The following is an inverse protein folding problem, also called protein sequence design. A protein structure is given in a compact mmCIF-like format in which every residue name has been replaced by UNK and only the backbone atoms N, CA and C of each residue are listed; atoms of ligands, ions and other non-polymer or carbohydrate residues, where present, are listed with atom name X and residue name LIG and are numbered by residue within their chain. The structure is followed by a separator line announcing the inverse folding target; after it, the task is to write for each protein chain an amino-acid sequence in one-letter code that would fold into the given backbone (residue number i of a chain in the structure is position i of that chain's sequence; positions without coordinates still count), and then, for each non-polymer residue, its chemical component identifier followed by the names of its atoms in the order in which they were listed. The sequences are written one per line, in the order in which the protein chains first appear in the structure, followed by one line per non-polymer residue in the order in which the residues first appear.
data_IF_359063384924
#
_entry.id   IF_359063384924
#
_cell.length_a   1.000
_cell.length_b   1.000
_cell.length_c   1.000
_cell.angle_alpha   90.00
_cell.angle_beta   90.00
_cell.angle_gamma   90.00
#
_symmetry.space_group_name_H-M   'P 1'
#
loop_
_entity.id
_entity.type
_entity.pdbx_description
1 polymer ?
#
# COMPACT_ATOMS: atom_id res chain seq x y z
N UNK A 1 12.97 14.52 -5.39
CA UNK A 1 14.89 14.59 -5.01
C UNK A 1 14.19 14.55 -2.73
N UNK A 2 14.91 14.19 -2.19
CA UNK A 2 15.54 14.31 -0.67
C UNK A 2 16.26 14.89 -0.25
N UNK A 3 16.39 15.47 0.76
CA UNK A 3 17.76 15.95 1.25
C UNK A 3 18.15 15.32 2.25
N UNK A 4 18.98 14.80 2.94
CA UNK A 4 19.58 14.59 3.80
C UNK A 4 20.81 15.20 4.45
N UNK A 5 21.60 14.56 5.67
CA UNK A 5 22.82 15.42 6.34
C UNK A 5 23.63 14.65 6.36
N UNK A 6 25.06 14.62 5.21
CA UNK A 6 26.31 13.12 5.30
C UNK A 6 26.62 13.21 7.29
N UNK A 7 26.31 12.00 7.50
CA UNK A 7 26.86 11.33 8.82
C UNK A 7 28.18 12.02 9.16
N UNK A 8 29.09 11.74 8.09
CA UNK A 8 30.70 11.66 7.94
C UNK A 8 31.52 12.92 8.19
N UNK A 9 30.83 14.06 7.39
CA UNK A 9 30.83 15.81 7.32
C UNK A 9 30.18 16.51 7.63
N UNK A 10 28.51 15.91 8.00
CA UNK A 10 27.76 17.13 8.49
C UNK A 10 26.90 18.20 6.95
N UNK A 11 27.81 17.85 6.34
CA UNK A 11 27.19 18.63 5.20
C UNK A 11 25.44 17.98 4.54
N UNK A 12 24.95 18.89 3.61
CA UNK A 12 23.72 18.54 2.97
C UNK A 12 23.81 17.87 1.85
N UNK A 13 23.28 16.96 1.82
CA UNK A 13 23.46 15.91 0.32
C UNK A 13 21.97 15.60 -0.13
N UNK A 14 21.95 14.94 -1.10
CA UNK A 14 20.20 15.48 -2.11
C UNK A 14 20.36 13.55 -2.66
N UNK A 15 19.21 13.42 -2.70
CA UNK A 15 19.12 11.65 -3.47
C UNK A 15 18.14 11.79 -4.38
N UNK A 16 17.72 11.13 -5.00
CA UNK A 16 17.14 10.97 -5.58
C UNK A 16 16.68 9.44 -5.95
N UNK A 17 15.47 8.73 -6.25
CA UNK A 17 15.06 7.28 -6.94
C UNK A 17 14.63 7.38 -8.14
N UNK A 18 15.70 6.85 -9.30
CA UNK A 18 14.64 6.15 -10.76
C UNK A 18 14.80 5.11 -10.57
N UNK A 19 13.42 4.82 -11.00
CA UNK A 19 13.31 3.21 -11.68
C UNK A 19 13.21 2.88 -13.44
N UNK A 20 14.59 1.99 -13.49
CA UNK A 20 14.66 1.66 -15.10
C UNK A 20 14.24 1.07 -15.24
N UNK A 21 13.51 0.43 -16.90
CA UNK A 21 13.11 -0.77 -16.86
C UNK A 21 13.65 -1.11 -18.49
N UNK A 22 14.28 -2.52 -18.89
CA UNK A 22 14.71 -2.99 -20.08
C UNK A 22 13.77 -4.19 -20.17
N UNK A 23 13.43 -4.53 -21.27
CA UNK A 23 12.93 -6.07 -21.92
C UNK A 23 12.75 -7.04 -20.99
N UNK A 24 14.27 -7.14 -19.99
CA UNK A 24 14.23 -8.45 -18.88
C UNK A 24 13.44 -7.76 -17.37
N UNK A 25 13.22 -6.78 -17.37
CA UNK A 25 12.92 -6.18 -15.80
C UNK A 25 12.82 -5.28 -15.64
N UNK A 26 13.00 -4.24 -14.34
CA UNK A 26 13.30 -2.99 -13.78
C UNK A 26 14.03 -3.09 -12.66
N UNK A 27 14.69 -1.75 -12.48
CA UNK A 27 15.60 -1.68 -11.20
C UNK A 27 15.46 -0.26 -10.62
N UNK A 28 15.87 -0.43 -9.46
CA UNK A 28 15.75 0.85 -8.85
C UNK A 28 17.18 1.53 -9.06
N UNK A 29 17.40 2.88 -9.01
CA UNK A 29 18.64 3.27 -9.34
C UNK A 29 18.72 4.68 -8.61
N UNK A 30 19.57 4.40 -7.54
CA UNK A 30 19.98 5.82 -6.30
C UNK A 30 21.19 6.68 -6.80
N UNK A 31 19.90 7.87 -7.51
CA UNK A 31 21.18 9.28 -7.85
C UNK A 31 21.64 10.12 -6.23
N UNK A 32 22.52 10.61 -6.87
CA UNK A 32 23.03 11.48 -5.37
C UNK A 32 24.03 12.91 -6.36
N UNK A 33 23.46 13.94 -5.07
CA UNK A 33 23.93 15.13 -5.43
C UNK A 33 23.94 15.87 -6.83
N UNK A 34 24.55 16.22 -7.35
CA UNK A 34 24.52 16.49 -8.51
C UNK A 34 24.01 15.59 -9.71
N UNK A 35 24.14 14.53 -10.03
CA UNK A 35 23.02 13.14 -10.45
C UNK A 35 21.83 13.35 -10.26
N UNK A 36 20.97 14.09 -8.94
CA UNK A 36 19.56 14.29 -8.89
C UNK A 36 18.90 15.72 -9.67
N UNK A 37 20.20 16.36 -10.31
CA UNK A 37 19.78 16.94 -11.54
C UNK A 37 19.48 16.79 -12.76
N UNK A 38 20.57 15.99 -13.14
CA UNK A 38 20.14 15.41 -14.21
C UNK A 38 18.81 14.39 -14.35
N UNK A 39 18.09 13.44 -13.10
CA UNK A 39 17.26 12.71 -12.72
C UNK A 39 15.97 13.61 -12.88
N UNK A 40 15.94 14.95 -12.26
CA UNK A 40 15.49 15.53 -12.23
C UNK A 40 14.71 15.93 -13.60
N UNK A 41 15.27 16.14 -14.87
CA UNK A 41 15.35 16.72 -15.81
C UNK A 41 14.44 15.43 -16.74
N UNK A 42 14.77 14.25 -16.40
CA UNK A 42 14.23 12.98 -16.91
C UNK A 42 12.47 12.90 -17.15
N UNK A 43 11.96 12.68 -17.92
CA UNK A 43 10.32 12.03 -17.93
C UNK A 43 10.16 10.67 -17.90
N UNK A 44 8.98 10.44 -17.53
CA UNK A 44 8.64 8.87 -17.70
C UNK A 44 8.96 8.60 -19.48
N UNK A 45 9.57 7.76 -19.99
CA UNK A 45 10.05 6.90 -21.47
C UNK A 45 11.36 7.57 -22.43
N UNK A 46 11.79 8.16 -21.42
CA UNK A 46 13.12 8.33 -21.92
C UNK A 46 14.22 7.81 -21.62
N UNK A 47 14.90 7.31 -22.80
CA UNK A 47 15.72 6.51 -22.99
C UNK A 47 17.33 7.34 -22.14
N UNK A 48 17.55 6.60 -21.49
CA UNK A 48 18.89 6.47 -20.53
C UNK A 48 19.80 5.44 -20.50
N UNK A 49 21.39 6.10 -20.39
CA UNK A 49 22.20 5.56 -20.32
C UNK A 49 23.14 5.77 -19.12
N UNK A 50 23.19 4.61 -18.51
CA UNK A 50 23.73 4.23 -17.13
C UNK A 50 25.63 3.35 -16.97
N UNK A 51 26.30 4.66 -15.99
CA UNK A 51 27.38 4.05 -16.00
C UNK A 51 28.23 4.62 -15.23
N UNK A 52 28.88 3.35 -14.63
CA UNK A 52 29.93 3.53 -13.39
C UNK A 52 28.62 3.38 -11.97
N UNK A 53 27.82 2.74 -12.42
CA UNK A 53 27.03 2.07 -11.11
C UNK A 53 27.73 0.78 -10.54
N UNK A 54 26.74 0.28 -9.68
CA UNK A 54 27.10 -0.79 -8.61
C UNK A 54 25.73 -1.54 -8.06
N UNK A 55 25.45 -2.89 -8.29
CA UNK A 55 24.58 -3.08 -7.60
C UNK A 55 24.67 -3.69 -6.17
N UNK A 56 23.87 -3.36 -5.36
CA UNK A 56 23.60 -3.79 -3.90
C UNK A 56 22.41 -4.26 -3.69
N UNK A 57 22.09 -4.79 -2.43
CA UNK A 57 20.95 -5.38 -1.63
C UNK A 57 20.30 -4.42 -1.02
N UNK A 58 19.09 -4.01 -1.69
CA UNK A 58 18.06 -2.79 -0.71
C UNK A 58 17.40 -3.14 -0.39
N UNK A 59 16.24 -2.09 0.08
CA UNK A 59 15.57 -2.77 1.11
C UNK A 59 14.21 -4.06 0.48
N UNK A 60 14.21 -5.42 1.50
CA UNK A 60 13.39 -6.51 0.83
C UNK A 60 14.32 -7.38 0.52
N UNK A 61 15.59 -7.08 0.09
CA UNK A 61 16.42 -8.12 -0.49
C UNK A 61 16.46 -8.16 -1.81
N UNK A 62 15.58 -6.93 -2.45
CA UNK A 62 15.51 -6.34 -3.85
C UNK A 62 17.13 -5.99 -4.48
N UNK A 63 17.55 -6.04 -5.60
CA UNK A 63 18.70 -5.43 -6.26
C UNK A 63 18.21 -4.34 -6.51
N UNK A 64 19.30 -3.75 -6.13
CA UNK A 64 19.43 -1.82 -6.32
C UNK A 64 20.45 -1.45 -7.02
N UNK A 65 20.60 -0.99 -8.21
CA UNK A 65 21.74 0.56 -8.08
C UNK A 65 22.00 1.25 -7.66
N UNK A 66 23.36 1.66 -7.42
CA UNK A 66 23.81 3.12 -6.86
C UNK A 66 24.79 3.53 -7.90
N UNK A 67 24.93 4.51 -8.30
CA UNK A 67 25.62 5.62 -9.13
C UNK A 67 26.67 5.70 -8.05
N UNK A 68 28.12 5.60 -8.62
CA UNK A 68 29.07 6.28 -7.70
C UNK A 68 29.68 7.26 -7.78
N UNK A 69 30.28 8.39 -7.22
CA UNK A 69 30.60 9.65 -7.81
C UNK A 69 30.94 10.38 -8.95
N UNK A 70 31.60 9.01 -9.40
CA UNK A 70 32.08 8.79 -10.77
C UNK A 70 30.78 8.68 -12.24
N UNK A 71 29.91 8.07 -11.01
CA UNK A 71 28.75 7.31 -12.17
C UNK A 71 27.92 8.53 -13.16
N UNK A 72 27.38 8.43 -14.16
CA UNK A 72 26.94 9.36 -15.00
C UNK A 72 25.88 8.57 -14.86
N UNK A 73 24.58 9.53 -15.33
CA UNK A 73 23.09 8.80 -15.98
C UNK A 73 22.98 9.96 -17.46
N UNK A 74 22.74 9.82 -18.39
CA UNK A 74 22.73 10.67 -19.45
C UNK A 74 21.57 10.43 -20.40
N UNK A 75 20.71 11.16 -20.56
CA UNK A 75 19.57 10.84 -22.19
C UNK A 75 20.19 10.17 -23.22
N UNK A 76 19.81 9.12 -23.99
CA UNK A 76 19.83 9.07 -25.46
C UNK A 76 19.01 8.82 -26.36
N UNK A 77 19.82 9.32 -27.77
CA UNK A 77 18.71 8.79 -28.38
C UNK A 77 18.47 7.57 -29.35
N UNK A 78 19.43 6.15 -28.58
CA UNK A 78 18.91 5.36 -28.80
C UNK A 78 17.65 4.59 -28.95
N UNK A 79 17.28 4.28 -30.32
CA UNK A 79 15.92 3.99 -30.42
C UNK A 79 15.80 2.59 -29.20
N UNK A 80 15.70 2.58 -28.35
CA UNK A 80 15.52 1.54 -27.08
C UNK A 80 13.96 1.15 -27.39
N UNK A 81 13.51 0.24 -27.60
CA UNK A 81 12.30 -0.65 -27.65
C UNK A 81 12.05 -1.61 -26.46
N UNK A 82 11.93 -0.10 -25.75
CA UNK A 82 11.90 -0.72 -24.11
C UNK A 82 10.45 -0.55 -24.26
N UNK A 83 9.49 -1.35 -23.94
CA UNK A 83 8.22 -1.73 -23.49
C UNK A 83 7.82 -0.09 -22.30
N UNK A 84 7.30 0.53 -22.54
CA UNK A 84 7.24 2.08 -22.08
C UNK A 84 6.89 1.25 -20.50
N UNK A 85 7.71 1.32 -19.16
CA UNK A 85 7.44 0.19 -18.36
C UNK A 85 5.85 0.46 -18.20
N UNK A 86 5.00 -0.23 -18.92
CA UNK A 86 3.39 0.05 -18.28
C UNK A 86 3.38 -0.40 -16.87
N UNK A 87 3.44 0.16 -16.04
CA UNK A 87 2.96 -0.24 -14.54
C UNK A 87 2.27 -1.43 -15.20
N UNK A 88 2.89 -2.33 -15.19
CA UNK A 88 1.94 -3.86 -14.97
C UNK A 88 0.99 -3.75 -13.58
N UNK A 89 0.29 -3.97 -13.53
CA UNK A 89 -0.92 -3.88 -12.66
C UNK A 89 -0.93 -5.57 -12.55
N UNK A 90 -0.74 -5.60 -11.37
CA UNK A 90 -0.60 -6.90 -10.17
C UNK A 90 -2.07 -7.06 -10.12
N UNK A 91 -2.83 -8.18 -10.72
CA UNK A 91 -3.92 -8.70 -9.73
C UNK A 91 -3.55 -9.24 -8.19
N UNK A 92 -4.96 -9.01 -7.35
CA UNK A 92 -4.64 -8.82 -5.76
C UNK A 92 -4.00 -10.88 -6.18
N UNK A 93 -4.78 -11.41 -6.59
CA UNK A 93 -5.03 -12.76 -6.76
C UNK A 93 -3.31 -12.83 -7.16
N UNK A 94 -2.54 -12.47 -7.48
CA UNK A 94 -1.23 -12.87 -7.96
C UNK A 94 -0.03 -12.31 -7.15
N UNK A 95 -0.62 -11.31 -6.06
CA UNK A 95 0.58 -10.64 -5.10
C UNK A 95 0.82 -12.24 -4.58
N UNK A 96 2.79 -12.30 -4.85
CA UNK A 96 3.18 -13.12 -3.54
C UNK A 96 4.29 -12.18 -2.48
N UNK A 97 4.72 -13.09 -1.90
CA UNK A 97 5.72 -11.97 -0.54
C UNK A 97 6.57 -11.93 -1.53
N UNK A 98 7.50 -11.19 -1.13
CA UNK A 98 8.61 -10.81 -1.99
C UNK A 98 8.65 -9.68 -3.08
N UNK A 99 7.76 -9.79 -3.49
CA UNK A 99 7.33 -8.79 -4.86
C UNK A 99 7.78 -7.27 -4.17
N UNK A 100 8.58 -6.56 -5.29
CA UNK A 100 8.67 -5.41 -5.07
C UNK A 100 7.64 -4.67 -6.23
N UNK A 101 7.83 -3.28 -6.91
CA UNK A 101 7.35 -2.51 -7.24
C UNK A 101 6.16 -2.40 -7.93
N UNK A 102 5.07 -2.92 -7.33
CA UNK A 102 3.85 -3.57 -7.23
C UNK A 102 3.28 -2.32 -7.91
N UNK A 103 2.51 -2.24 -8.72
CA UNK A 103 1.60 -1.29 -9.49
C UNK A 103 0.22 -1.90 -8.98
N UNK A 104 -0.81 -1.45 -8.69
CA UNK A 104 -1.92 -2.19 -7.70
C UNK A 104 -3.33 -1.04 -8.19
N UNK A 105 -4.27 -1.62 -8.87
CA UNK A 105 -5.42 -0.48 -8.80
C UNK A 105 -6.56 -1.01 -8.67
N UNK A 106 -7.67 -0.67 -7.74
CA UNK A 106 -8.61 -1.26 -7.18
C UNK A 106 -9.45 -0.21 -6.56
N UNK A 107 -11.00 -0.70 -6.01
CA UNK A 107 -11.48 0.51 -5.31
C UNK A 107 -11.52 -0.03 -3.47
N UNK A 108 -12.23 0.91 -2.96
CA UNK A 108 -11.44 1.14 -1.21
C UNK A 108 -12.31 0.39 -0.65
N UNK A 109 -12.32 -1.16 -0.15
CA UNK A 109 -13.42 -1.67 -0.19
C UNK A 109 -13.18 -1.15 1.98
N UNK A 110 -11.99 -0.86 2.38
CA UNK A 110 -12.22 -0.37 3.65
C UNK A 110 -11.28 0.48 4.15
N UNK A 111 -11.41 1.52 5.07
CA UNK A 111 -10.30 2.52 5.12
C UNK A 111 -10.36 2.08 7.32
N UNK A 112 -8.62 1.99 7.83
CA UNK A 112 -9.13 2.11 9.06
C UNK A 112 -8.61 3.59 9.42
N UNK A 113 -8.71 4.11 10.70
CA UNK A 113 -8.38 5.09 11.72
C UNK A 113 -6.85 5.07 11.36
N UNK A 114 -6.16 6.60 11.12
CA UNK A 114 -4.27 6.90 10.98
C UNK A 114 -4.47 6.81 12.70
N UNK A 115 -3.23 5.80 12.79
CA UNK A 115 -2.70 5.58 14.19
C UNK A 115 -1.28 6.16 14.36
N UNK A 116 -0.81 6.83 14.71
CA UNK A 116 0.03 7.29 15.42
C UNK A 116 0.97 6.49 16.78
N UNK A 117 2.65 6.29 16.24
CA UNK A 117 3.32 6.40 17.64
C UNK A 117 4.32 6.47 17.30
N UNK A 118 5.53 6.33 18.42
CA UNK A 118 6.92 6.30 18.30
C UNK A 118 7.58 5.42 18.51
N UNK A 119 8.65 5.22 17.69
CA UNK A 119 9.90 4.46 17.58
C UNK A 119 10.86 5.33 17.60
N UNK A 120 12.10 5.20 18.42
CA UNK A 120 13.52 5.96 18.69
C UNK A 120 13.62 7.74 17.91
N UNK A 121 12.16 8.61 18.67
CA UNK A 121 11.99 9.66 19.05
C UNK A 121 11.74 10.07 17.45
N UNK A 122 11.19 9.30 16.91
CA UNK A 122 10.01 9.75 15.67
C UNK A 122 9.19 9.25 15.80
N UNK A 123 8.06 10.27 15.48
CA UNK A 123 6.25 9.84 15.14
C UNK A 123 6.31 9.05 13.48
N UNK A 124 5.78 7.76 13.77
CA UNK A 124 5.16 7.37 12.49
C UNK A 124 3.69 7.21 12.86
N UNK A 125 3.01 7.43 11.34
CA UNK A 125 1.63 7.10 11.08
C UNK A 125 1.66 6.21 10.14
N UNK A 126 0.12 5.36 10.32
CA UNK A 126 0.19 4.18 9.59
C UNK A 126 -1.60 4.25 9.48
N UNK A 127 -1.88 3.57 8.37
CA UNK A 127 -3.58 3.38 8.24
C UNK A 127 -3.43 1.87 6.99
N UNK A 128 -4.79 1.10 7.29
CA UNK A 128 -4.89 0.08 6.80
C UNK A 128 -5.77 0.67 5.55
N UNK A 129 -5.53 0.21 4.67
CA UNK A 129 -5.97 0.18 3.34
C UNK A 129 -6.71 -0.86 2.90
N UNK A 130 -8.05 -1.27 2.68
CA UNK A 130 -8.60 -2.70 1.70
C UNK A 130 -8.83 -2.10 0.27
N UNK A 131 -8.12 -2.23 -0.14
CA UNK A 131 -8.23 -2.34 -1.97
C UNK A 131 -8.64 -4.03 -2.62
N UNK A 132 -10.01 -3.82 -3.37
CA UNK A 132 -10.19 -5.05 -4.12
C UNK A 132 -10.44 -4.67 -5.37
N UNK A 133 -9.95 -5.79 -6.22
CA UNK A 133 -10.40 -5.39 -7.41
C UNK A 133 -11.05 -6.91 -8.17
N UNK A 134 -11.36 -7.35 -9.15
CA UNK A 134 -12.02 -8.09 -9.93
C UNK A 134 -11.30 -9.84 -8.94
N UNK A 135 -10.22 -9.50 -8.72
CA UNK A 135 -9.73 -10.97 -8.51
C UNK A 135 -9.46 -11.56 -6.64
N UNK A 136 -9.82 -10.26 -5.53
CA UNK A 136 -9.62 -10.12 -4.37
C UNK A 136 -9.88 -9.39 -4.00
N UNK A 137 -9.22 -9.15 -2.51
CA UNK A 137 -8.96 -8.36 -1.54
C UNK A 137 -7.49 -8.55 -1.03
N UNK A 138 -6.88 -7.57 -0.86
CA UNK A 138 -5.92 -7.21 0.04
C UNK A 138 -5.47 -5.53 0.84
N UNK A 139 -5.31 -6.24 1.83
CA UNK A 139 -4.79 -5.29 2.68
C UNK A 139 -3.25 -4.23 2.49
N UNK A 140 -3.89 -2.85 2.50
CA UNK A 140 -2.48 -2.20 2.00
C UNK A 140 -2.09 -1.39 3.62
N UNK A 141 -0.82 -1.47 3.85
CA UNK A 141 -0.48 -0.64 4.84
C UNK A 141 0.16 0.71 4.54
N UNK A 142 -0.55 1.86 4.78
CA UNK A 142 -0.18 3.07 4.42
C UNK A 142 0.61 3.93 5.44
N UNK A 143 1.91 4.44 4.94
CA UNK A 143 2.90 4.69 6.07
C UNK A 143 2.73 6.60 5.87
N UNK A 144 3.05 7.20 6.80
CA UNK A 144 3.46 8.90 6.63
C UNK A 144 2.79 9.41 6.18
N UNK A 145 2.80 9.89 5.16
CA UNK A 145 2.24 11.05 4.39
C UNK A 145 0.75 10.17 3.45
N UNK A 146 1.30 9.01 3.22
CA UNK A 146 0.29 7.90 2.44
C UNK A 146 -0.76 8.19 3.27
N UNK A 147 -0.70 7.60 4.85
CA UNK A 147 -1.37 7.53 6.00
C UNK A 147 -2.54 8.44 5.70
N UNK A 148 -1.63 9.68 5.85
CA UNK A 148 -2.48 11.01 5.93
C UNK A 148 -3.41 11.33 4.87
N UNK A 149 -3.02 10.84 3.63
CA UNK A 149 -3.83 10.99 2.48
C UNK A 149 -5.15 10.51 2.34
N UNK A 150 -4.92 9.49 3.04
CA UNK A 150 -6.36 8.71 3.26
C UNK A 150 -7.64 9.07 4.11
N UNK A 151 -7.70 10.38 4.30
CA UNK A 151 -8.78 11.32 5.23
C UNK A 151 -9.92 11.90 4.05
N UNK A 152 -9.52 11.55 2.82
CA UNK A 152 -10.47 12.04 1.71
C UNK A 152 -11.33 10.63 1.13
N UNK A 153 -10.72 9.55 1.45
CA UNK A 153 -10.39 8.39 0.78
C UNK A 153 -12.40 7.94 1.38
N UNK A 154 -13.28 7.34 0.32
CA UNK A 154 -14.71 6.78 1.17
C UNK A 154 -14.22 5.71 0.54
N UNK A 155 -15.37 4.45 0.97
CA UNK A 155 -15.12 3.46 1.03
C UNK A 155 -16.09 3.35 -0.65
N UNK A 156 -15.55 2.60 -1.80
CA UNK A 156 -15.64 2.93 -3.76
C UNK A 156 -15.68 3.45 -4.22
N UNK A 157 -14.62 4.18 -3.65
CA UNK A 157 -13.50 5.38 -4.24
C UNK A 157 -12.34 4.68 -4.93
N UNK A 158 -12.05 4.54 -6.16
CA UNK A 158 -10.88 4.09 -6.82
C UNK A 158 -10.01 4.42 -6.36
N UNK A 159 -8.80 3.59 -6.37
CA UNK A 159 -7.34 4.08 -6.08
C UNK A 159 -5.74 3.36 -6.81
N UNK A 160 -5.01 4.38 -7.42
CA UNK A 160 -3.99 3.64 -7.67
C UNK A 160 -2.94 3.68 -6.62
N UNK A 161 -1.87 2.61 -6.40
CA UNK A 161 -1.03 1.90 -5.91
C UNK A 161 0.27 1.66 -6.69
N UNK A 162 1.43 2.78 -6.66
CA UNK A 162 2.82 2.58 -7.11
C UNK A 162 4.14 2.44 -6.57
N UNK A 163 4.96 1.02 -6.51
CA UNK A 163 6.00 0.89 -5.85
C UNK A 163 6.22 0.53 -4.67
N UNK A 164 5.17 -0.21 -4.58
CA UNK A 164 4.71 -1.12 -3.31
C UNK A 164 5.67 -2.13 -3.38
N UNK A 165 5.80 -2.82 -2.10
CA UNK A 165 5.70 -4.24 -1.78
C UNK A 165 4.80 -4.88 -1.33
N UNK A 166 5.36 -6.41 -1.46
CA UNK A 166 4.29 -7.46 -0.82
C UNK A 166 5.14 -8.12 0.16
N UNK A 167 4.48 -8.36 1.43
CA UNK A 167 5.34 -9.34 2.79
C UNK A 167 4.71 -10.25 2.78
N UNK A 168 4.82 -11.07 3.97
CA UNK A 168 3.64 -11.76 5.06
C UNK A 168 3.04 -11.10 6.03
N UNK A 169 1.56 -10.69 6.08
CA UNK A 169 1.15 -10.00 7.29
C UNK A 169 0.52 -11.02 8.07
N UNK A 170 -0.59 -10.66 9.37
CA UNK A 170 -1.02 -11.35 10.10
C UNK A 170 -2.07 -12.59 9.24
N UNK A 171 -2.90 -12.04 8.54
CA UNK A 171 -3.80 -12.91 7.65
C UNK A 171 -3.40 -13.23 5.99
N UNK A 172 -2.39 -13.05 5.83
CA UNK A 172 -1.67 -13.42 4.28
C UNK A 172 -0.66 -12.60 3.78
N UNK A 173 -0.86 -12.43 2.31
CA UNK A 173 -0.07 -11.52 1.61
C UNK A 173 -0.68 -9.82 1.94
N UNK A 174 0.12 -9.37 2.50
CA UNK A 174 0.21 -7.67 2.66
C UNK A 174 0.95 -6.88 1.67
N UNK A 175 0.14 -5.83 1.35
CA UNK A 175 1.34 -5.00 0.62
C UNK A 175 1.17 -3.67 1.61
N UNK A 176 2.62 -2.87 0.92
CA UNK A 176 3.02 -2.07 1.83
C UNK A 176 3.76 -0.85 1.29
N UNK A 177 3.13 0.20 1.49
CA UNK A 177 3.71 1.70 0.91
C UNK A 177 5.05 1.64 1.61
N UNK A 178 6.16 2.67 0.61
CA UNK A 178 7.09 3.52 1.50
C UNK A 178 7.82 5.06 1.47
N UNK A 179 8.71 5.03 1.17
CA UNK A 179 8.43 6.80 1.05
C UNK A 179 8.93 7.05 -0.55
N UNK A 180 8.86 5.55 -1.35
CA UNK A 180 8.65 6.12 -2.86
C UNK A 180 7.54 5.22 -3.67
N UNK A 181 6.92 5.45 -2.89
CA UNK A 181 5.19 4.09 -3.58
C UNK A 181 4.60 6.23 -3.64
N UNK A 182 3.61 5.73 -4.55
CA UNK A 182 2.42 6.54 -4.93
C UNK A 182 1.15 6.04 -4.46
N UNK A 183 0.71 6.70 -4.18
CA UNK A 183 -1.00 7.18 -3.73
C UNK A 183 -1.61 7.91 -4.82
N UNK A 184 -2.79 7.50 -5.77
CA UNK A 184 -3.35 8.12 -6.51
C UNK A 184 -5.02 7.83 -6.13
N UNK A 185 -5.30 9.21 -5.95
CA UNK A 185 -6.87 8.59 -5.26
C UNK A 185 -7.93 9.38 -6.43
N UNK A 186 -8.79 7.97 -6.99
CA UNK A 186 -9.68 8.75 -7.94
C UNK A 186 -9.00 8.61 -9.59
N UNK A 187 -8.10 7.69 -9.79
CA UNK A 187 -7.20 7.54 -10.88
C UNK A 187 -8.85 7.58 -12.11
N UNK A 188 -7.91 7.69 -13.24
CA UNK A 188 -9.07 7.65 -14.51
C UNK A 188 -8.24 5.91 -14.59
N UNK A 189 -10.07 5.55 -14.71
CA UNK A 189 -10.16 3.67 -14.45
C UNK A 189 -10.89 3.44 -15.43
N UNK A 190 -11.08 4.65 -16.70
CA UNK A 190 -12.05 3.53 -17.58
C UNK A 190 -11.23 2.33 -18.52
N UNK A 191 -11.85 1.75 -18.54
CA UNK A 191 -11.58 0.33 -18.73
C UNK A 191 -11.14 -0.92 -18.55
N UNK A 192 -11.09 -0.47 -16.69
CA UNK A 192 -11.11 -1.50 -16.12
C UNK A 192 -12.08 -2.23 -15.08
N UNK A 193 -12.40 -3.37 -14.99
CA UNK A 193 -13.28 -4.00 -14.05
C UNK A 193 -13.30 -4.11 -12.99
N UNK A 194 -13.84 -3.06 -12.16
CA UNK A 194 -13.81 -3.05 -11.04
C UNK A 194 -14.69 -3.30 -10.15
N UNK A 195 -15.08 -4.19 -9.02
CA UNK A 195 -15.65 -4.73 -8.49
C UNK A 195 -17.19 -3.72 -7.68
N UNK A 196 -18.28 -3.56 -7.28
CA UNK A 196 -18.90 -2.67 -6.66
C UNK A 196 -18.78 -3.06 -5.21
N UNK A 197 -17.80 -2.61 -4.83
CA UNK A 197 -17.74 -2.34 -2.43
C UNK A 197 -18.83 -1.99 -1.89
N UNK A 198 -19.87 -1.45 -2.75
CA UNK A 198 -21.20 -1.31 -1.61
C UNK A 198 -22.09 -2.23 -1.59
N UNK A 199 -21.75 -3.00 -2.19
CA UNK A 199 -23.15 -4.49 -2.32
C UNK A 199 -22.35 -5.40 -0.90
N UNK A 200 -23.83 -5.85 -0.45
CA UNK A 200 -23.88 -6.03 1.25
C UNK A 200 -23.13 -7.60 1.05
N UNK A 201 -22.42 -8.13 1.11
CA UNK A 201 -22.26 -9.77 0.83
C UNK A 201 -23.44 -10.38 1.88
N UNK A 202 -24.39 -11.29 1.38
CA UNK A 202 -24.81 -12.49 1.99
C UNK A 202 -24.79 -13.25 2.99
N UNK A 203 -24.79 -12.59 4.33
CA UNK A 203 -24.83 -13.47 5.61
C UNK A 203 -24.12 -15.36 5.31
N UNK A 204 -24.74 -16.09 4.89
CA UNK A 204 -24.18 -17.34 4.30
C UNK A 204 -23.29 -17.47 3.28
N UNK A 205 -22.74 -16.32 2.81
CA UNK A 205 -21.59 -16.57 1.83
C UNK A 205 -20.03 -15.86 2.34
N UNK A 206 -20.43 -15.50 3.65
CA UNK A 206 -19.51 -14.77 4.34
C UNK A 206 -18.15 -15.96 4.78
N UNK A 207 -17.06 -15.69 4.17
CA UNK A 207 -15.75 -16.87 4.75
C UNK A 207 -14.62 -15.76 5.44
N UNK A 208 -13.61 -16.48 5.91
CA UNK A 208 -12.32 -16.09 6.52
C UNK A 208 -11.79 -14.64 5.29
N UNK A 209 -12.04 -15.04 3.92
CA UNK A 209 -11.60 -14.22 3.33
C UNK A 209 -11.76 -13.31 2.83
N UNK A 210 -13.26 -12.45 3.63
CA UNK A 210 -13.66 -11.00 3.51
C UNK A 210 -13.29 -10.35 5.02
N UNK A 211 -11.54 -10.22 4.44
CA UNK A 211 -11.25 -9.08 5.53
C UNK A 211 -11.94 -8.39 6.11
N UNK A 212 -12.89 -7.52 5.13
CA UNK A 212 -13.37 -6.11 5.42
C UNK A 212 -14.52 -6.09 4.52
N UNK A 213 -15.95 -6.13 4.98
CA UNK A 213 -16.63 -5.95 3.84
C UNK A 213 -17.84 -5.70 4.77
N UNK A 214 -18.84 -5.01 3.68
CA UNK A 214 -20.09 -5.09 4.27
C UNK A 214 -21.33 -5.56 4.38
N UNK A 215 -22.22 -6.20 5.60
CA UNK A 215 -23.26 -7.19 5.66
C UNK A 215 -24.60 -6.35 5.84
N UNK A 216 -25.66 -6.92 5.66
CA UNK A 216 -27.33 -6.75 6.03
C UNK A 216 -27.86 -7.55 6.46
N UNK A 217 -28.68 -7.49 8.17
CA UNK A 217 -29.33 -8.76 7.97
C UNK A 217 -30.66 -8.00 9.34
N UNK A 218 -31.37 -9.08 9.83
CA UNK A 218 -32.14 -8.55 10.86
C UNK A 218 -31.47 -9.28 11.67
N UNK A 219 -31.68 -8.78 13.32
CA UNK A 219 -30.71 -8.96 14.70
C UNK A 219 -31.80 -9.84 14.80
N UNK A 220 -31.77 -11.05 14.85
CA UNK A 220 -32.36 -12.29 15.69
C UNK A 220 -32.28 -12.61 17.01
N UNK A 221 -31.16 -11.96 17.62
CA UNK A 221 -30.63 -12.20 19.07
C UNK A 221 -29.77 -11.18 19.20
N UNK A 222 -29.70 -10.71 20.54
CA UNK A 222 -28.42 -9.75 21.31
C UNK A 222 -28.13 -10.58 22.49
N UNK A 223 -26.65 -9.87 23.02
CA UNK A 223 -26.32 -10.98 24.34
C UNK A 223 -25.55 -9.74 25.15
N UNK A 224 -25.34 -9.91 26.32
CA UNK A 224 -25.04 -8.67 27.12
C UNK A 224 -23.59 -8.76 26.80
N UNK A 225 -23.63 -7.31 27.08
CA UNK A 225 -21.53 -6.99 27.10
C UNK A 225 -21.30 -7.36 28.28
N UNK A 226 -20.18 -7.92 28.32
CA UNK A 226 -19.09 -8.18 29.36
C UNK A 226 -17.89 -7.40 28.78
N UNK A 227 -17.59 -6.79 30.30
CA UNK A 227 -16.25 -6.09 30.61
C UNK A 227 -14.90 -7.27 30.50
N UNK A 228 -14.02 -6.85 30.28
CA UNK A 228 -12.53 -7.60 30.45
C UNK A 228 -11.49 -6.82 30.40
N UNK A 229 -10.15 -7.03 31.00
CA UNK A 229 -9.17 -5.79 30.61
C UNK A 229 -7.97 -6.08 29.83
N UNK A 230 -7.71 -5.28 29.41
CA UNK A 230 -6.78 -5.50 28.81
C UNK A 230 -5.45 -5.54 29.35
N UNK A 231 -4.04 -5.74 28.51
CA UNK A 231 -2.63 -5.95 28.82
C UNK A 231 -2.49 -4.71 29.39
N UNK A 232 -3.02 -3.77 29.15
CA UNK A 232 -2.05 -2.14 29.46
C UNK A 232 -3.05 -1.95 30.61
N UNK A 233 -4.06 -2.42 31.37
CA UNK A 233 -4.47 -2.37 32.65
C UNK A 233 -5.66 -1.50 32.25
N UNK A 234 -6.11 -1.21 31.04
CA UNK A 234 -7.08 -0.48 30.28
C UNK A 234 -8.85 -1.15 30.83
N UNK A 235 -9.67 -0.65 30.80
CA UNK A 235 -11.09 -2.17 30.59
C UNK A 235 -11.92 -1.70 29.20
N UNK A 236 -12.07 -2.80 28.81
CA UNK A 236 -12.43 -2.98 27.43
C UNK A 236 -14.26 -3.54 27.63
N UNK A 237 -15.01 -3.54 26.41
CA UNK A 237 -16.09 -4.19 26.37
C UNK A 237 -16.63 -4.78 25.54
N UNK A 238 -16.96 -5.99 25.09
CA UNK A 238 -17.66 -6.75 24.52
C UNK A 238 -19.07 -7.12 24.21
N UNK A 239 -19.70 -7.00 23.68
CA UNK A 239 -20.87 -7.85 23.14
C UNK A 239 -20.96 -8.17 22.31
N UNK A 240 -22.28 -8.86 21.93
CA UNK A 240 -22.20 -9.29 20.27
C UNK A 240 -23.60 -9.39 20.19
N UNK A 241 -24.06 -9.54 18.78
CA UNK A 241 -25.08 -9.81 18.16
C UNK A 241 -25.37 -10.90 17.12
N UNK A 242 -26.40 -11.42 17.40
CA UNK A 242 -26.64 -12.50 15.90
C UNK A 242 -27.22 -11.86 14.50
N UNK A 243 -27.07 -11.78 13.29
CA UNK A 243 -27.94 -11.39 12.33
C UNK A 243 -27.85 -12.16 11.42
N UNK A 244 -29.70 -12.54 11.00
CA UNK A 244 -29.74 -13.75 9.84
C UNK A 244 -30.06 -12.08 8.60
N UNK A 245 -30.01 -13.40 7.60
CA UNK A 245 -30.51 -12.59 6.33
C UNK A 245 -30.94 -13.72 5.74
N UNK A 246 -31.91 -14.07 4.20
CA UNK A 246 -32.65 -15.20 3.71
C UNK A 246 -30.99 -16.35 3.41
N UNK A 247 -30.21 -15.80 3.37
CA UNK A 247 -28.80 -16.84 3.22
C UNK A 247 -28.37 -17.56 4.49
N UNK A 248 -28.32 -16.89 5.32
CA UNK A 248 -28.15 -17.30 6.80
C UNK A 248 -27.68 -16.75 7.63
N UNK A 249 -27.11 -17.20 8.90
CA UNK A 249 -27.11 -16.50 10.10
C UNK A 249 -25.60 -16.05 10.21
N UNK A 250 -25.43 -14.63 11.07
CA UNK A 250 -23.66 -14.62 11.34
C UNK A 250 -24.08 -14.21 12.70
N UNK A 251 -22.86 -14.20 13.53
CA UNK A 251 -22.53 -13.78 14.95
C UNK A 251 -21.16 -12.68 15.08
N UNK A 252 -21.76 -11.16 15.40
CA UNK A 252 -21.26 -10.31 15.36
C UNK A 252 -21.02 -9.73 16.97
N UNK A 253 -19.67 -9.31 16.60
CA UNK A 253 -18.74 -9.04 17.99
C UNK A 253 -18.52 -7.46 18.08
N UNK A 254 -19.15 -6.89 18.91
CA UNK A 254 -18.91 -5.41 18.88
C UNK A 254 -18.13 -5.36 20.28
N UNK A 255 -17.18 -4.04 20.11
CA UNK A 255 -16.49 -3.88 20.78
C UNK A 255 -16.53 -2.13 21.74
N UNK A 256 -16.41 -1.60 22.86
CA UNK A 256 -16.07 -0.36 23.26
C UNK A 256 -17.47 0.24 23.06
N UNK A 257 -17.51 1.21 22.51
CA UNK A 257 -18.34 2.34 22.07
C UNK A 257 -19.55 1.28 21.42
N UNK A 258 -18.87 0.89 20.54
CA UNK A 258 -20.25 -0.28 19.10
C UNK A 258 -21.13 -1.01 20.16
N UNK A 259 -21.17 -1.20 21.79
CA UNK A 259 -22.02 -2.01 22.57
C UNK A 259 -22.90 -1.17 23.05
N UNK A 260 -23.10 0.00 22.82
CA UNK A 260 -24.04 1.50 23.30
C UNK A 260 -24.98 1.48 21.96
N UNK A 261 -24.79 0.70 20.91
CA UNK A 261 -25.72 0.79 19.88
C UNK A 261 -27.02 0.33 20.62
N UNK A 262 -27.87 1.18 20.57
CA UNK A 262 -29.35 0.55 21.17
C UNK A 262 -30.51 1.69 20.34
#
# INVERSE_FOLDING_TARGET
VKQFTKRTTGESGRVMSVVLADESGSVRVSLWDEQTEVGSALSIGDAVRLSGGFAKKGFNDAVELTLTRRGAIEKTSADIDVPVAREEHVAVADLAEGMANICLTGVVAGVSDVREYERSGRTFKVCSLFVRDATGQVRVSLWNAHAEATRDLSVGDAVRLSGCYARMGFGGVEVQTNAYSRLEIRPDVSGLDLPDVGAFVPLGELSADHQFCSVRGTVAALFEPRTFSRDDGSTGTVGSMELQDESGSVRVSLWDEQTEVG
#
